data_IF_373495993139
#
_entry.id   IF_373495993139
#
_cell.length_a   1.000
_cell.length_b   1.000
_cell.length_c   1.000
_cell.angle_alpha   90.00
_cell.angle_beta   90.00
_cell.angle_gamma   90.00
#
_symmetry.space_group_name_H-M   'P 1'
#
loop_
_entity.id
_entity.type
_entity.pdbx_description
1 polymer ?
#
# COMPACT_ATOMS: atom_id res chain seq x y z
N UNK A 1 9.32 1.05 1.27
CA UNK A 1 9.43 2.05 2.21
C UNK A 1 8.74 3.03 1.65
N UNK A 2 8.38 4.06 2.44
CA UNK A 2 8.10 5.64 1.72
C UNK A 2 9.53 6.24 1.95
N UNK A 3 10.05 7.07 1.31
CA UNK A 3 11.11 7.98 1.27
C UNK A 3 10.50 9.11 0.77
N UNK A 4 10.67 10.42 1.70
CA UNK A 4 10.06 11.05 1.84
C UNK A 4 8.33 11.28 0.93
N UNK A 5 7.68 10.34 1.36
CA UNK A 5 6.26 10.09 1.25
C UNK A 5 6.17 9.69 -0.40
N UNK A 6 7.50 9.20 -1.08
CA UNK A 6 7.32 8.19 -2.10
C UNK A 6 7.65 6.64 -1.85
N UNK A 7 6.87 5.41 -2.82
CA UNK A 7 7.28 4.78 -2.87
C UNK A 7 8.59 4.41 -3.12
N UNK A 8 9.46 3.54 -2.56
CA UNK A 8 10.62 3.42 -3.32
C UNK A 8 10.95 1.56 -2.50
N UNK A 9 11.87 1.00 -3.76
CA UNK A 9 12.23 -0.56 -2.94
C UNK A 9 13.46 -0.08 -2.60
N UNK A 10 12.84 -0.38 -0.78
CA UNK A 10 14.33 0.03 0.03
C UNK A 10 15.48 -1.10 0.08
N UNK A 11 15.69 -2.12 -0.34
CA UNK A 11 16.79 -2.66 -0.68
C UNK A 11 17.57 -2.21 -1.90
N UNK A 12 17.22 -1.47 -2.56
CA UNK A 12 17.99 -0.67 -3.47
C UNK A 12 18.49 0.93 -3.56
N UNK A 13 18.30 1.07 -1.82
CA UNK A 13 18.59 2.52 -1.35
C UNK A 13 19.90 2.65 -0.30
N UNK A 14 21.01 3.31 -0.84
CA UNK A 14 21.63 3.06 -0.01
C UNK A 14 21.68 3.83 1.40
N UNK A 15 21.83 3.26 2.91
CA UNK A 15 21.52 3.71 4.06
C UNK A 15 22.30 4.83 3.87
N UNK A 16 22.98 5.78 3.79
CA UNK A 16 23.67 6.83 3.39
C UNK A 16 22.76 7.98 2.25
N UNK A 17 22.24 7.41 1.30
CA UNK A 17 21.23 8.45 0.86
C UNK A 17 20.07 8.27 1.55
N UNK A 18 19.66 7.60 2.77
CA UNK A 18 18.65 7.95 3.22
C UNK A 18 18.80 9.38 4.61
N UNK A 19 19.78 9.56 4.70
CA UNK A 19 20.19 10.72 5.89
C UNK A 19 19.72 11.95 5.37
N UNK A 20 19.15 12.06 6.29
CA UNK A 20 18.12 13.69 5.89
C UNK A 20 16.71 13.72 5.56
N UNK A 21 16.46 12.53 5.58
CA UNK A 21 15.27 11.98 4.69
C UNK A 21 14.32 11.50 5.37
N UNK A 22 12.90 11.76 5.28
CA UNK A 22 11.85 10.52 5.99
C UNK A 22 11.71 9.61 5.79
N UNK A 23 11.91 7.96 6.20
CA UNK A 23 11.43 6.99 6.07
C UNK A 23 10.22 6.83 7.01
N UNK A 24 9.39 5.92 6.51
CA UNK A 24 8.24 5.34 6.36
C UNK A 24 8.06 3.88 5.78
N UNK A 25 8.24 2.85 6.91
CA UNK A 25 7.61 1.52 6.85
C UNK A 25 6.17 1.80 7.26
N UNK A 26 5.62 0.27 6.67
CA UNK A 26 4.27 -0.33 7.03
C UNK A 26 3.96 -0.17 8.52
N UNK A 27 4.44 -0.43 9.25
CA UNK A 27 4.48 0.23 10.83
C UNK A 27 4.39 1.16 11.06
N UNK A 28 5.18 2.07 10.45
CA UNK A 28 5.14 3.72 10.60
C UNK A 28 3.31 4.09 10.15
N UNK A 29 2.91 3.30 9.20
CA UNK A 29 1.73 3.67 8.97
C UNK A 29 0.15 3.41 10.07
N UNK A 30 1.13 2.16 10.56
CA UNK A 30 0.12 1.57 12.00
C UNK A 30 0.36 2.26 13.08
N UNK A 31 0.96 3.08 13.39
CA UNK A 31 1.70 3.54 14.64
C UNK A 31 0.66 4.38 15.58
N UNK A 32 -1.03 4.30 15.37
CA UNK A 32 -1.65 4.85 15.93
C UNK A 32 -2.89 3.82 15.65
N UNK A 33 -2.44 2.55 15.12
CA UNK A 33 -3.48 1.17 14.96
C UNK A 33 -3.34 1.21 13.37
N UNK A 34 -4.61 -0.30 13.19
CA UNK A 34 -4.54 -0.12 11.68
C UNK A 34 -5.31 1.19 11.10
N UNK A 35 -4.72 1.44 9.89
CA UNK A 35 -5.48 2.13 8.90
C UNK A 35 -6.30 1.31 8.30
N UNK A 36 -7.12 2.53 7.61
CA UNK A 36 -8.29 2.39 6.44
C UNK A 36 -8.33 1.60 5.94
N UNK A 37 -6.91 1.62 4.49
CA UNK A 37 -6.36 0.66 3.46
C UNK A 37 -5.88 -0.55 4.44
N UNK A 38 -5.80 -0.71 5.81
CA UNK A 38 -5.28 -2.22 5.81
C UNK A 38 -6.22 -2.90 7.05
N UNK A 39 -7.18 -2.16 7.52
CA UNK A 39 -8.86 -2.89 7.59
C UNK A 39 -9.30 -3.39 6.04
N UNK A 40 -9.46 -2.51 5.22
CA UNK A 40 -10.15 -3.04 3.60
C UNK A 40 -9.40 -4.42 3.32
N UNK A 41 -7.96 -4.63 3.69
CA UNK A 41 -7.13 -5.55 3.59
C UNK A 41 -8.00 -6.86 4.13
N UNK A 42 -7.75 -6.54 5.36
CA UNK A 42 -8.78 -7.40 6.31
C UNK A 42 -10.33 -7.85 5.70
N UNK A 43 -10.60 -7.03 5.59
CA UNK A 43 -12.60 -6.80 5.10
C UNK A 43 -12.37 -7.81 3.60
N UNK A 44 -11.89 -7.52 2.45
CA UNK A 44 -12.04 -8.18 1.40
C UNK A 44 -11.50 -9.53 1.48
N UNK A 45 -10.51 -10.32 2.35
CA UNK A 45 -9.94 -11.58 2.85
C UNK A 45 -8.48 -11.59 1.95
N UNK A 46 -7.81 -10.15 1.68
CA UNK A 46 -7.09 -10.01 0.59
C UNK A 46 -5.76 -10.87 1.25
N UNK A 47 -5.79 -11.19 3.02
CA UNK A 47 -4.08 -11.51 3.32
C UNK A 47 -4.54 -13.27 3.65
N UNK A 48 -3.52 -13.97 3.30
CA UNK A 48 -3.24 -14.90 3.23
C UNK A 48 -2.13 -15.72 3.96
N UNK A 49 -0.77 -15.81 3.89
CA UNK A 49 0.34 -15.77 4.38
C UNK A 49 0.62 -14.60 4.64
N UNK A 50 0.45 -13.45 3.77
CA UNK A 50 0.65 -12.13 4.33
C UNK A 50 2.07 -11.94 3.80
N UNK A 51 2.79 -12.65 3.47
CA UNK A 51 4.25 -12.07 2.89
C UNK A 51 4.48 -11.21 2.14
N UNK A 52 3.34 -11.04 1.23
CA UNK A 52 3.58 -9.75 0.32
C UNK A 52 2.55 -8.68 0.81
N UNK A 53 1.96 -8.33 1.59
CA UNK A 53 1.22 -7.42 2.51
C UNK A 53 1.79 -6.07 2.71
N UNK A 54 3.01 -6.02 3.26
CA UNK A 54 3.99 -5.19 3.65
C UNK A 54 4.03 -3.90 2.00
N UNK A 55 4.23 -4.91 1.48
CA UNK A 55 4.99 -4.06 0.14
C UNK A 55 3.45 -3.57 -0.53
N UNK A 56 2.50 -4.12 -0.61
CA UNK A 56 1.32 -4.27 -1.28
C UNK A 56 0.47 -2.73 -0.30
N UNK A 57 0.68 -2.92 0.48
CA UNK A 57 -0.24 -1.75 1.52
C UNK A 57 0.85 -0.08 1.62
N UNK A 58 2.43 -0.33 1.10
CA UNK A 58 2.71 0.75 0.86
C UNK A 58 2.54 1.12 -0.79
N UNK A 59 2.50 0.21 -1.40
CA UNK A 59 2.63 0.53 -2.58
C UNK A 59 0.80 1.34 -3.04
N UNK A 60 -0.13 0.67 -2.34
CA UNK A 60 -1.37 1.11 -2.61
C UNK A 60 -1.89 2.55 -1.52
N UNK A 61 -0.91 2.72 -0.85
CA UNK A 61 -1.04 4.30 -0.01
C UNK A 61 -0.39 5.05 -0.81
N UNK A 62 0.75 4.45 -1.13
CA UNK A 62 1.48 5.37 -1.91
C UNK A 62 0.36 6.30 -2.89
N UNK A 63 -0.26 4.94 -4.17
CA UNK A 63 -1.19 5.28 -5.07
C UNK A 63 -2.93 6.41 -4.72
N UNK A 64 -2.84 6.17 -3.57
CA UNK A 64 -3.93 6.73 -3.37
C UNK A 64 -3.68 7.86 -2.55
N UNK A 65 -2.38 8.03 -2.47
CA UNK A 65 -1.68 9.26 -1.61
C UNK A 65 -1.66 10.59 -3.05
N UNK A 66 -1.32 9.87 -4.65
CA UNK A 66 -1.32 10.74 -5.84
C UNK A 66 -2.59 10.46 -7.08
N UNK A 67 -3.64 9.79 -6.10
CA UNK A 67 -4.77 9.64 -7.28
C UNK A 67 -5.58 8.77 -6.19
N UNK A 68 -6.72 9.71 -5.61
CA UNK A 68 -7.87 9.31 -4.43
C UNK A 68 -8.63 8.23 -4.93
N UNK A 69 -9.17 8.47 -6.38
CA UNK A 69 -9.98 8.02 -6.97
C UNK A 69 -9.08 6.88 -7.99
N UNK A 70 -8.49 5.91 -8.07
CA UNK A 70 -7.84 4.73 -9.04
C UNK A 70 -9.01 3.98 -9.64
N UNK A 71 -8.68 4.06 -10.95
CA UNK A 71 -9.45 2.91 -11.78
C UNK A 71 -8.89 1.68 -11.43
N UNK A 72 -9.73 0.29 -11.85
CA UNK A 72 -8.81 -0.83 -11.86
C UNK A 72 -7.44 -1.10 -12.23
N UNK A 73 -7.45 -0.40 -13.75
CA UNK A 73 -5.98 -0.76 -14.25
C UNK A 73 -4.96 0.06 -13.76
N UNK A 74 -5.09 1.30 -13.09
CA UNK A 74 -4.30 2.36 -12.63
C UNK A 74 -3.59 1.26 -11.04
N UNK A 75 -4.79 0.69 -10.39
CA UNK A 75 -4.84 0.08 -9.13
C UNK A 75 -3.49 -1.50 -9.25
N UNK A 76 -3.92 -1.55 -10.32
CA UNK A 76 -3.25 -3.12 -11.05
C UNK A 76 -1.56 -3.13 -11.47
N UNK A 77 -1.77 -1.46 -12.24
CA UNK A 77 -0.27 -1.13 -12.48
C UNK A 77 0.49 -0.29 -11.20
N UNK A 78 -0.35 0.35 -10.48
CA UNK A 78 0.70 0.54 -9.52
C UNK A 78 1.00 -0.82 -8.41
N UNK A 79 0.27 -1.57 -8.29
CA UNK A 79 0.88 -2.63 -7.44
C UNK A 79 1.45 -4.07 -8.09
N UNK A 80 2.16 -3.62 -9.42
CA UNK A 80 2.51 -4.90 -10.45
C UNK A 80 3.68 -4.99 -9.92
N UNK A 81 4.83 -3.99 -9.05
CA UNK A 81 5.56 -4.63 -8.86
C UNK A 81 5.77 -5.65 -7.15
N UNK A 82 4.49 -5.63 -6.68
CA UNK A 82 4.61 -6.84 -5.98
C UNK A 82 3.61 -8.00 -6.46
N UNK A 83 4.78 -9.16 -6.38
CA UNK A 83 3.81 -10.62 -6.29
C UNK A 83 3.30 -11.45 -4.96
N UNK A 84 2.29 -11.90 -5.33
CA UNK A 84 1.55 -12.71 -4.56
C UNK A 84 1.98 -14.56 -4.64
N UNK A 85 2.35 -14.78 -4.08
CA UNK A 85 2.57 -16.34 -4.26
C UNK A 85 0.91 -16.96 -4.07
N UNK A 86 -0.09 -16.51 -3.05
CA UNK A 86 -1.13 -17.05 -2.95
C UNK A 86 -2.08 -16.44 -3.77
N UNK A 87 -1.82 -15.97 -4.76
CA UNK A 87 -2.76 -15.13 -5.76
C UNK A 87 -3.64 -14.07 -5.12
N UNK A 88 -3.65 -13.73 -4.52
CA UNK A 88 -4.81 -12.98 -4.02
C UNK A 88 -4.87 -11.48 -5.07
N UNK A 89 -4.37 -11.18 -5.74
CA UNK A 89 -4.52 -10.16 -6.45
C UNK A 89 -5.93 -9.40 -6.69
N UNK A 90 -6.90 -10.22 -6.97
CA UNK A 90 -7.86 -9.24 -7.12
C UNK A 90 -8.71 -9.11 -5.85
N UNK A 91 -8.48 -9.96 -4.60
CA UNK A 91 -8.49 -9.39 -3.71
C UNK A 91 -8.15 -8.21 -2.99
N UNK A 92 -7.14 -8.10 -3.95
CA UNK A 92 -5.78 -6.46 -3.06
C UNK A 92 -6.72 -5.26 -3.84
N UNK A 93 -7.02 -5.58 -5.21
CA UNK A 93 -7.39 -4.67 -6.50
C UNK A 93 -8.87 -4.43 -5.08
N UNK A 94 -9.54 -5.47 -4.79
CA UNK A 94 -10.63 -4.91 -3.77
C UNK A 94 -10.67 -4.16 -3.17
N UNK A 95 -9.57 -4.29 -1.96
CA UNK A 95 -9.54 -3.58 -1.10
C UNK A 95 -9.30 -2.29 -0.98
N UNK A 96 -8.18 -1.80 -2.12
CA UNK A 96 -7.59 -0.48 -2.82
C UNK A 96 -9.10 0.49 -2.76
N UNK A 97 -10.25 -0.47 -3.99
CA UNK A 97 -11.46 0.21 -4.52
C UNK A 97 -11.46 0.61 -3.38
N UNK A 98 -12.05 -0.09 -2.55
CA UNK A 98 -12.85 0.18 -0.87
C UNK A 98 -12.39 1.46 -0.50
N UNK A 99 -11.34 1.00 0.16
CA UNK A 99 -10.10 2.42 0.86
C UNK A 99 -10.69 3.44 -0.04
N UNK A 100 -10.45 3.95 -1.37
CA UNK A 100 -10.55 4.98 -2.24
C UNK A 100 -12.36 5.24 -1.72
N UNK A 101 -13.51 4.17 -1.96
CA UNK A 101 -14.38 4.89 -2.04
C UNK A 101 -14.68 5.14 -0.22
N UNK A 102 -14.23 4.84 0.82
CA UNK A 102 -14.54 5.43 1.76
C UNK A 102 -13.42 6.31 2.13
N UNK A 103 -12.68 6.99 1.94
CA UNK A 103 -11.86 8.18 1.70
C UNK A 103 -12.61 8.84 0.90
N UNK A 104 -13.15 8.80 -0.47
CA UNK A 104 -14.16 9.69 -1.04
C UNK A 104 -15.43 10.14 0.05
N UNK A 105 -16.39 9.18 0.76
CA UNK A 105 -17.74 9.19 1.68
C UNK A 105 -17.12 10.14 2.55
N UNK A 106 -15.48 10.03 3.09
CA UNK A 106 -15.49 10.94 4.28
C UNK A 106 -15.10 11.99 3.84
N UNK A 107 -14.97 12.85 2.82
CA UNK A 107 -14.69 14.09 2.64
C UNK A 107 -15.98 14.96 2.66
#
# INVERSE_FOLDING_TARGET
MLLDGRAVNSCLVLCVEAEGHEVTTVEGLSADGLTDLQEEFLNAGAVQCGFCIPGQVISAEYLLRTNPSPDEAEIREALAGNLCRCAGYQRIVRAVQATAARREAAK
#
